data_IF_575360817114
#
_entry.id   IF_575360817114
#
_cell.length_a   1.000
_cell.length_b   1.000
_cell.length_c   1.000
_cell.angle_alpha   90.00
_cell.angle_beta   90.00
_cell.angle_gamma   90.00
#
_symmetry.space_group_name_H-M   'P 1'
#
loop_
_entity.id
_entity.type
_entity.pdbx_description
1 polymer ?
#
# COMPACT_ATOMS: atom_id res chain seq x y z
N UNK A 1 -0.68 -9.86 -6.64
CA UNK A 1 0.50 -9.86 -5.86
C UNK A 1 1.00 -9.46 -4.79
N UNK A 2 1.60 -9.94 -3.59
CA UNK A 2 1.31 -9.31 -2.23
C UNK A 2 2.76 -9.37 -2.10
N UNK A 3 2.96 -7.72 -1.12
CA UNK A 3 4.15 -7.41 0.18
C UNK A 3 3.72 -7.49 1.46
N UNK A 4 4.46 -7.90 2.11
CA UNK A 4 4.73 -7.73 3.31
C UNK A 4 5.87 -7.50 4.49
N UNK A 5 5.56 -6.77 5.13
CA UNK A 5 7.34 -6.29 5.72
C UNK A 5 6.82 -4.86 6.69
N UNK A 6 7.65 -4.22 6.83
CA UNK A 6 8.08 -2.84 7.83
C UNK A 6 8.03 -1.50 6.97
N UNK A 7 7.34 -0.28 7.04
CA UNK A 7 7.71 0.78 6.90
C UNK A 7 8.29 1.69 7.80
N UNK A 8 9.70 3.11 7.58
CA UNK A 8 10.37 3.27 8.59
C UNK A 8 9.92 4.71 8.34
N UNK A 9 9.57 5.62 9.01
CA UNK A 9 9.24 7.24 9.28
C UNK A 9 10.55 7.92 9.87
N UNK A 10 11.10 8.68 8.23
CA UNK A 10 12.19 8.96 8.50
C UNK A 10 11.95 10.66 8.86
N UNK A 11 13.02 10.89 10.45
CA UNK A 11 12.70 11.49 11.05
C UNK A 11 12.11 11.99 12.52
N UNK A 12 11.24 10.36 12.58
CA UNK A 12 10.59 10.33 13.45
C UNK A 12 10.93 9.16 14.48
N UNK A 13 11.46 9.32 15.65
CA UNK A 13 12.73 8.47 16.69
C UNK A 13 12.11 7.16 16.52
N UNK A 14 12.40 6.28 16.10
CA UNK A 14 12.09 4.65 16.38
C UNK A 14 10.47 4.38 15.73
N UNK A 15 9.98 5.10 14.66
CA UNK A 15 8.75 5.13 13.86
C UNK A 15 8.71 3.80 12.55
N UNK A 16 9.12 3.03 13.62
CA UNK A 16 8.64 1.62 12.45
C UNK A 16 7.29 0.91 12.89
N UNK A 17 6.45 0.85 11.57
CA UNK A 17 5.17 0.03 12.10
C UNK A 17 5.39 -1.19 10.81
N UNK A 18 4.25 -2.39 10.86
CA UNK A 18 3.98 -3.25 9.85
C UNK A 18 3.28 -2.47 8.27
N UNK A 19 3.49 -3.47 7.71
CA UNK A 19 3.32 -3.08 6.24
C UNK A 19 2.92 -4.00 5.33
N UNK A 20 1.97 -3.81 4.78
CA UNK A 20 1.30 -4.79 3.41
C UNK A 20 0.77 -3.36 2.58
N UNK A 21 1.00 -4.40 1.04
CA UNK A 21 0.58 -4.18 -0.02
C UNK A 21 0.80 -5.09 -0.97
N UNK A 22 -0.67 -4.57 -1.66
CA UNK A 22 -1.20 -5.82 -2.78
C UNK A 22 -1.38 -5.11 -3.89
N UNK A 23 -1.03 -4.99 -5.48
CA UNK A 23 -1.69 -5.03 -6.59
C UNK A 23 -2.73 -5.91 -7.12
N UNK A 24 -3.61 -5.72 -7.76
CA UNK A 24 -4.56 -6.08 -8.35
C UNK A 24 -5.33 -5.04 -9.49
N UNK A 25 -5.42 -6.39 -10.53
CA UNK A 25 -5.88 -6.17 -11.96
C UNK A 25 -7.29 -5.74 -11.66
N UNK A 26 -7.58 -4.60 -11.98
CA UNK A 26 -9.40 -4.17 -12.06
C UNK A 26 -9.56 -4.59 -13.70
N UNK A 27 -11.23 -4.81 -13.46
CA UNK A 27 -11.80 -5.47 -14.56
C UNK A 27 -11.94 -4.29 -15.83
N UNK A 28 -11.41 -2.58 -15.79
CA UNK A 28 -11.51 -1.54 -16.64
C UNK A 28 -9.73 -1.57 -17.41
N UNK A 29 -9.08 -2.61 -16.84
CA UNK A 29 -7.92 -2.61 -17.38
C UNK A 29 -7.18 -2.05 -16.71
N UNK A 30 -7.29 -1.29 -15.63
CA UNK A 30 -6.25 -0.34 -14.66
C UNK A 30 -5.79 -1.57 -13.69
N UNK A 31 -4.66 -1.39 -12.95
CA UNK A 31 -4.16 -2.29 -11.70
C UNK A 31 -4.19 -1.17 -10.56
N UNK A 32 -4.86 -1.59 -9.35
CA UNK A 32 -5.06 -0.74 -8.14
C UNK A 32 -3.65 -1.27 -7.20
N UNK A 33 -2.83 -0.37 -6.67
CA UNK A 33 -1.51 -0.57 -5.69
C UNK A 33 -2.55 -0.20 -4.51
N UNK A 34 -2.72 -0.94 -3.51
CA UNK A 34 -2.95 -0.66 -2.03
C UNK A 34 -1.83 -0.82 -1.39
N UNK A 35 -1.63 -0.11 -0.35
CA UNK A 35 -0.84 0.00 0.92
C UNK A 35 -1.31 0.53 1.90
N UNK A 36 -0.98 -0.70 3.02
CA UNK A 36 -1.44 -0.34 4.01
C UNK A 36 -0.56 -0.64 5.57
N UNK A 37 -0.41 0.65 6.40
CA UNK A 37 0.14 0.24 7.57
C UNK A 37 -0.45 0.02 8.43
N UNK A 38 -0.13 -0.88 9.67
CA UNK A 38 -1.05 -0.97 11.23
C UNK A 38 -0.62 0.14 11.89
N UNK A 39 -2.05 0.52 12.49
CA UNK A 39 -2.62 1.42 13.75
C UNK A 39 -2.50 0.47 14.90
N UNK A 40 -0.94 0.82 15.50
CA UNK A 40 -1.36 0.11 17.13
C UNK A 40 -2.29 0.36 18.03
N UNK A 41 -2.94 2.32 17.58
CA UNK A 41 -4.00 2.60 18.54
C UNK A 41 -5.23 2.10 18.14
N UNK A 42 -5.30 1.80 17.02
CA UNK A 42 -6.71 1.39 16.34
C UNK A 42 -7.04 -0.19 16.40
N UNK A 43 -5.70 -1.05 16.66
CA UNK A 43 -5.14 -2.42 16.50
C UNK A 43 -5.78 -2.61 15.26
N UNK A 44 -5.67 -1.94 14.11
CA UNK A 44 -6.33 -2.41 12.67
C UNK A 44 -5.31 -2.03 11.95
N UNK A 45 -5.46 -2.65 10.22
CA UNK A 45 -4.54 -1.99 8.98
C UNK A 45 -5.47 -0.83 8.59
N UNK A 46 -4.76 0.46 8.25
CA UNK A 46 -5.23 1.35 7.89
C UNK A 46 -4.31 1.84 6.63
N UNK A 47 -5.17 2.52 5.68
CA UNK A 47 -4.89 2.89 4.47
C UNK A 47 -3.97 3.80 4.43
N UNK A 48 -2.59 3.41 3.95
CA UNK A 48 -1.15 4.43 3.44
C UNK A 48 -1.12 5.04 2.18
N UNK A 49 -1.35 4.51 1.11
CA UNK A 49 -1.43 4.88 -0.25
C UNK A 49 -2.77 3.90 -0.89
N UNK A 50 -3.25 4.64 -1.89
CA UNK A 50 -4.35 3.74 -3.09
C UNK A 50 -3.98 4.57 -3.93
N UNK A 51 -3.40 3.75 -5.10
CA UNK A 51 -2.77 4.27 -6.51
C UNK A 51 -3.58 3.18 -7.46
N UNK A 52 -4.24 3.91 -8.89
CA UNK A 52 -4.53 3.63 -9.51
C UNK A 52 -4.07 3.96 -10.64
N UNK A 53 -3.32 2.97 -11.66
CA UNK A 53 -2.45 2.87 -12.65
C UNK A 53 -2.96 2.09 -13.88
N UNK A 54 -2.52 3.02 -15.06
CA UNK A 54 -3.42 2.89 -16.66
C UNK A 54 -1.90 2.41 -17.16
N UNK A 55 -2.00 1.64 -18.18
CA UNK A 55 -0.52 1.37 -19.12
C UNK A 55 -1.20 2.66 -20.33
N UNK A 56 -0.24 3.28 -20.06
CA UNK A 56 -0.05 4.16 -21.03
C UNK A 56 0.40 3.30 -22.99
N UNK A 57 -0.19 3.72 -23.62
CA UNK A 57 0.31 2.95 -24.93
C UNK A 57 -0.17 1.26 -25.52
N UNK A 58 -1.61 1.14 -24.51
CA UNK A 58 -2.25 0.09 -25.40
C UNK A 58 -3.07 0.82 -26.30
N UNK A 59 -2.91 -0.29 -27.50
CA UNK A 59 -3.90 0.27 -28.91
C UNK A 59 -5.24 -0.14 -28.87
#
# INVERSE_FOLDING_TARGET
MRMEGTIEYVGLFNNVVAFRGSWTELADGRVRQLYEEFDVGANAWQVWFDGYYTLVGRP
#
